data_IF_130837648809
#
_entry.id   IF_130837648809
#
_cell.length_a   1.000
_cell.length_b   1.000
_cell.length_c   1.000
_cell.angle_alpha   90.00
_cell.angle_beta   90.00
_cell.angle_gamma   90.00
#
_symmetry.space_group_name_H-M   'P 1'
#
loop_
_entity.id
_entity.type
_entity.pdbx_description
1 polymer ?
#
# COMPACT_ATOMS: atom_id res chain seq x y z
N UNK A 1 2.41 20.56 -17.62
CA UNK A 1 2.41 19.36 -17.77
C UNK A 1 0.61 19.24 -18.05
N UNK A 2 -0.19 18.29 -19.13
CA UNK A 2 -1.10 18.48 -18.65
C UNK A 2 -1.90 17.97 -17.39
N UNK A 3 -3.12 18.36 -16.70
CA UNK A 3 -3.74 18.14 -15.65
C UNK A 3 -4.19 16.65 -15.48
N UNK A 4 -3.76 15.78 -14.91
CA UNK A 4 -4.21 14.24 -14.36
C UNK A 4 -5.68 14.40 -13.19
N UNK A 5 -6.12 13.38 -13.42
CA UNK A 5 -7.24 12.85 -12.48
C UNK A 5 -6.73 11.87 -11.71
N UNK A 6 -6.88 11.93 -9.96
CA UNK A 6 -6.13 10.97 -9.45
C UNK A 6 -7.62 10.51 -8.68
N UNK A 7 -7.49 8.50 -8.42
CA UNK A 7 -8.44 8.13 -7.87
C UNK A 7 -7.57 7.59 -6.18
N UNK A 8 -7.20 8.35 -5.15
CA UNK A 8 -7.06 7.61 -4.29
C UNK A 8 -7.76 6.86 -3.03
N UNK A 9 -7.41 5.40 -2.59
CA UNK A 9 -8.35 4.78 -1.85
C UNK A 9 -8.08 5.52 -0.25
N UNK A 10 -8.87 4.87 0.71
CA UNK A 10 -8.42 5.18 1.90
C UNK A 10 -7.99 6.57 2.69
N UNK A 11 -8.78 8.14 2.15
CA UNK A 11 -8.06 9.33 2.60
C UNK A 11 -8.50 10.03 3.61
N UNK A 12 -9.08 8.75 4.87
CA UNK A 12 -9.43 9.41 5.79
C UNK A 12 -8.50 10.27 6.90
N UNK A 13 -6.62 9.81 6.37
CA UNK A 13 -5.68 10.21 7.82
C UNK A 13 -4.47 10.18 6.67
N UNK A 14 -3.92 10.28 7.22
CA UNK A 14 -1.97 9.56 6.88
C UNK A 14 -2.50 9.96 5.85
N UNK A 15 -1.27 8.98 4.77
CA UNK A 15 -0.73 8.85 3.32
C UNK A 15 -1.95 9.53 2.61
N UNK A 16 -3.13 8.85 2.70
CA UNK A 16 -4.37 9.27 2.11
C UNK A 16 -4.91 10.88 1.73
N UNK A 17 -4.90 11.27 2.96
CA UNK A 17 -5.34 12.73 3.51
C UNK A 17 -4.74 12.99 2.47
N UNK A 18 -2.94 13.41 2.87
CA UNK A 18 -1.88 13.44 2.33
C UNK A 18 -1.91 13.70 0.75
N UNK A 19 -1.99 12.93 0.34
CA UNK A 19 -2.44 12.43 -1.40
C UNK A 19 -3.23 14.10 -1.81
N UNK A 20 -4.62 13.69 -1.15
CA UNK A 20 -5.42 14.45 -1.77
C UNK A 20 -5.31 15.96 -1.62
N UNK A 21 -4.64 16.53 -0.45
CA UNK A 21 -4.18 17.95 -0.49
C UNK A 21 -2.75 18.42 -1.56
N UNK A 22 -1.97 17.17 -1.77
CA UNK A 22 -0.34 17.81 -2.15
C UNK A 22 -0.62 17.47 -3.50
N UNK A 23 -1.93 16.82 -4.33
CA UNK A 23 -2.67 16.38 -5.65
C UNK A 23 -3.11 17.92 -5.94
N UNK A 24 -4.04 18.07 -5.48
CA UNK A 24 -4.78 19.63 -5.48
C UNK A 24 -4.09 20.83 -5.42
N UNK A 25 -3.05 20.90 -4.53
CA UNK A 25 -1.97 21.97 -4.31
C UNK A 25 -1.04 21.94 -5.51
N UNK A 26 -0.70 20.94 -6.39
CA UNK A 26 -0.20 20.45 -7.61
C UNK A 26 -1.23 21.07 -9.10
N UNK A 27 -2.56 21.56 -8.57
CA UNK A 27 -3.73 21.44 -9.99
C UNK A 27 -4.22 20.72 -10.22
N UNK A 28 -4.01 19.36 -9.89
CA UNK A 28 -4.25 18.07 -10.18
C UNK A 28 -6.05 17.68 -10.30
N UNK A 29 -6.71 17.08 -10.29
CA UNK A 29 -8.33 16.73 -10.12
C UNK A 29 -7.92 15.57 -9.16
N UNK A 30 -8.45 15.40 -7.86
CA UNK A 30 -8.88 14.07 -7.01
C UNK A 30 -9.90 13.61 -7.11
N UNK A 31 -10.36 12.18 -7.24
CA UNK A 31 -11.48 11.61 -6.31
C UNK A 31 -11.04 11.26 -5.10
N UNK A 32 -11.12 11.58 -4.01
CA UNK A 32 -10.87 11.01 -2.90
C UNK A 32 -11.81 10.00 -2.22
N UNK A 33 -11.17 8.66 -2.09
CA UNK A 33 -12.63 7.51 -1.46
C UNK A 33 -12.16 6.89 0.08
N UNK A 34 -13.03 6.75 0.77
CA UNK A 34 -13.15 6.04 1.84
C UNK A 34 -14.56 5.20 2.66
N UNK A 35 -14.47 4.56 3.62
CA UNK A 35 -15.50 4.06 3.45
C UNK A 35 -16.56 4.71 4.30
N UNK A 36 -16.48 5.77 5.21
CA UNK A 36 -17.31 6.48 6.26
C UNK A 36 -17.02 7.75 5.55
N UNK A 37 -18.25 8.55 4.77
CA UNK A 37 -18.20 9.71 3.77
C UNK A 37 -17.91 10.71 5.40
N UNK A 38 -18.41 10.64 5.78
CA UNK A 38 -17.93 11.80 7.24
C UNK A 38 -16.66 12.05 7.42
N UNK A 39 -15.66 11.04 7.70
CA UNK A 39 -14.33 10.83 7.68
C UNK A 39 -13.17 11.67 6.68
N UNK A 40 -14.01 11.82 5.38
CA UNK A 40 -13.63 12.35 3.83
C UNK A 40 -14.16 13.59 3.57
N UNK A 41 -15.10 14.26 4.53
CA UNK A 41 -15.97 15.68 4.08
C UNK A 41 -15.22 16.55 3.68
N UNK A 42 -14.23 16.48 4.78
CA UNK A 42 -13.16 17.77 4.73
C UNK A 42 -12.46 17.80 3.52
N UNK A 43 -12.32 16.95 2.82
CA UNK A 43 -11.41 17.26 1.01
C UNK A 43 -12.40 17.58 0.66
N UNK A 44 -13.92 17.75 0.17
CA UNK A 44 -14.68 18.62 -0.28
C UNK A 44 -14.04 20.01 -0.33
N UNK A 45 -13.86 20.56 0.72
CA UNK A 45 -13.44 22.13 1.17
C UNK A 45 -12.15 22.55 0.42
N UNK A 46 -11.44 21.13 0.31
CA UNK A 46 -9.99 21.36 -0.99
C UNK A 46 -10.17 21.24 -1.97
N UNK A 47 -11.59 21.05 -2.55
CA UNK A 47 -11.54 20.68 -3.92
C UNK A 47 -11.53 19.34 -4.16
N UNK A 48 -11.22 18.42 -3.66
CA UNK A 48 -11.56 16.81 -4.12
C UNK A 48 -13.09 16.95 -4.46
N UNK A 49 -13.26 15.63 -5.28
CA UNK A 49 -14.56 14.94 -5.61
C UNK A 49 -14.62 13.82 -4.65
N UNK A 50 -15.52 13.74 -3.95
CA UNK A 50 -15.51 12.65 -3.02
C UNK A 50 -16.65 11.14 -3.08
N UNK A 51 -15.68 9.55 -3.14
CA UNK A 51 -16.61 9.06 -3.63
C UNK A 51 -16.93 8.09 -1.65
N UNK A 52 -17.75 7.37 -1.16
CA UNK A 52 -17.86 6.13 -0.78
C UNK A 52 -17.61 4.90 -0.88
N UNK A 53 -16.86 4.54 -1.04
CA UNK A 53 -16.16 3.20 -0.91
C UNK A 53 -15.19 1.86 0.28
N UNK A 54 -15.95 0.98 -0.16
CA UNK A 54 -15.50 -0.35 1.20
C UNK A 54 -14.75 -1.17 0.34
N UNK A 55 -13.26 -1.22 0.50
CA UNK A 55 -12.54 -2.27 -0.60
C UNK A 55 -13.27 -3.69 -0.07
N UNK A 56 -13.70 -4.21 0.89
CA UNK A 56 -14.62 -5.37 1.07
C UNK A 56 -16.13 -5.45 0.53
N UNK A 57 -16.53 -4.71 -0.17
CA UNK A 57 -17.36 -4.96 -0.92
C UNK A 57 -17.68 -5.74 -2.47
N UNK A 58 -18.42 -6.72 -2.53
CA UNK A 58 -18.13 -7.12 -3.69
C UNK A 58 -18.08 -6.56 -5.05
N UNK A 59 -17.61 -7.58 -5.96
CA UNK A 59 -16.89 -6.65 -7.05
C UNK A 59 -18.05 -5.82 -7.91
N UNK A 60 -19.30 -5.97 -8.12
CA UNK A 60 -20.17 -5.46 -8.62
C UNK A 60 -20.51 -4.21 -8.52
N UNK A 61 -20.61 -4.01 -6.91
CA UNK A 61 -20.86 -2.70 -6.25
C UNK A 61 -18.80 -2.10 -6.71
N UNK A 62 -17.64 -2.96 -6.28
CA UNK A 62 -16.72 -1.48 -6.75
C UNK A 62 -16.51 -1.41 -8.20
N UNK A 63 -17.16 -2.22 -9.61
CA UNK A 63 -17.50 -1.99 -10.42
C UNK A 63 -18.63 -0.47 -10.75
N UNK A 64 -19.19 -0.55 -9.88
CA UNK A 64 -20.43 0.70 -10.23
C UNK A 64 -19.51 1.92 -9.86
N UNK A 65 -18.81 1.71 -8.23
CA UNK A 65 -18.15 2.90 -7.50
C UNK A 65 -16.99 3.68 -8.50
N UNK A 66 -16.14 2.87 -9.16
CA UNK A 66 -15.18 3.00 -10.10
C UNK A 66 -15.87 3.69 -11.60
N UNK A 67 -16.86 3.14 -12.10
CA UNK A 67 -17.80 3.74 -13.37
C UNK A 67 -17.93 5.23 -12.59
N UNK A 68 -18.73 5.42 -11.86
CA UNK A 68 -19.34 6.48 -11.38
C UNK A 68 -17.96 7.48 -11.16
N UNK A 69 -16.70 7.09 -10.70
CA UNK A 69 -15.91 7.79 -10.67
C UNK A 69 -14.75 8.66 -11.88
N UNK A 70 -14.93 7.19 -12.84
CA UNK A 70 -14.80 7.62 -14.04
C UNK A 70 -15.74 8.86 -14.75
N UNK A 71 -16.80 8.71 -14.65
CA UNK A 71 -17.87 10.38 -15.23
C UNK A 71 -17.67 11.33 -14.46
N UNK A 72 -16.66 11.11 -13.42
CA UNK A 72 -16.85 12.58 -12.93
C UNK A 72 -15.93 13.45 -13.52
N UNK A 73 -14.74 12.90 -14.51
CA UNK A 73 -13.79 13.82 -15.15
C UNK A 73 -13.62 13.12 -16.34
N UNK A 74 -14.44 11.97 -16.82
CA UNK A 74 -14.39 11.59 -18.18
C UNK A 74 -13.20 10.62 -18.39
N UNK A 75 -12.53 10.79 -17.50
CA UNK A 75 -11.32 9.63 -17.08
C UNK A 75 -10.52 9.75 -15.64
N UNK A 76 -9.79 8.63 -15.87
CA UNK A 76 -8.86 8.45 -14.34
C UNK A 76 -7.44 8.38 -14.90
N UNK A 77 -6.61 9.12 -14.87
CA UNK A 77 -5.05 8.62 -15.20
C UNK A 77 -4.09 8.26 -14.06
N UNK A 78 -4.45 7.98 -13.08
CA UNK A 78 -3.71 7.77 -11.90
C UNK A 78 -4.61 6.85 -10.49
N UNK A 79 -4.48 5.33 -10.23
CA UNK A 79 -5.52 4.90 -9.47
C UNK A 79 -4.15 5.05 -8.33
N UNK A 80 -4.49 5.29 -6.96
CA UNK A 80 -3.62 4.97 -5.60
C UNK A 80 -4.30 4.28 -4.77
N UNK A 81 -3.97 2.67 -4.76
CA UNK A 81 -4.01 2.04 -3.83
C UNK A 81 -3.62 2.46 -2.36
N UNK A 82 -4.24 2.79 -1.69
CA UNK A 82 -3.51 3.40 -0.09
C UNK A 82 -4.40 2.95 1.08
N UNK A 83 -5.58 2.71 0.86
CA UNK A 83 -6.25 1.64 1.87
C UNK A 83 -6.11 0.58 2.37
N UNK A 84 -5.44 0.94 3.97
CA UNK A 84 -5.09 -0.45 4.35
C UNK A 84 -5.63 -0.63 5.85
N UNK A 85 -5.01 -1.07 6.84
CA UNK A 85 -4.78 -1.65 7.91
C UNK A 85 -4.00 -2.06 8.48
N UNK A 86 -3.86 -2.30 9.89
CA UNK A 86 -2.72 -3.79 10.71
C UNK A 86 -3.81 -4.14 11.63
N UNK A 87 -3.48 -5.35 11.95
CA UNK A 87 -4.05 -6.13 12.89
C UNK A 87 -2.37 -6.68 13.63
N UNK A 88 -2.75 -6.42 14.79
CA UNK A 88 -1.52 -6.85 16.13
C UNK A 88 -1.88 -7.87 16.69
N UNK A 89 -1.23 -9.01 17.07
CA UNK A 89 -1.15 -10.14 17.68
C UNK A 89 -0.29 -11.13 17.74
N UNK A 90 -0.02 -12.12 18.47
CA UNK A 90 0.53 -13.01 18.55
C UNK A 90 0.37 -14.63 17.31
N UNK A 91 0.95 -14.88 16.57
CA UNK A 91 0.76 -15.96 15.83
C UNK A 91 -1.32 -17.03 16.55
N UNK A 92 -0.49 -17.32 18.06
CA UNK A 92 -1.28 -18.02 18.45
C UNK A 92 -2.66 -17.13 18.91
N UNK A 93 -2.71 -15.99 19.27
CA UNK A 93 -3.69 -15.18 19.59
C UNK A 93 -4.49 -14.35 18.31
N UNK A 94 -3.93 -14.12 17.41
CA UNK A 94 -4.76 -13.71 15.98
C UNK A 94 -5.68 -15.19 15.97
N UNK A 95 -7.23 -13.96 16.00
CA UNK A 95 -8.11 -15.32 15.38
C UNK A 95 -8.12 -15.46 13.60
N UNK A 96 -8.94 -16.38 12.68
CA UNK A 96 -8.71 -16.71 11.93
C UNK A 96 -9.34 -15.34 11.39
N UNK A 97 -10.36 -15.01 11.64
CA UNK A 97 -11.35 -13.86 10.75
C UNK A 97 -10.36 -12.97 11.28
N UNK A 98 -9.43 -12.29 11.77
CA UNK A 98 -8.37 -10.94 11.65
C UNK A 98 -7.10 -11.42 10.52
N UNK A 99 -6.95 -12.45 10.73
CA UNK A 99 -6.41 -12.72 8.84
C UNK A 99 -7.18 -12.78 7.86
N UNK A 100 -8.20 -13.30 8.17
CA UNK A 100 -9.39 -13.14 6.62
C UNK A 100 -9.61 -11.53 6.11
N UNK A 101 -9.82 -10.84 7.30
CA UNK A 101 -9.90 -9.01 7.56
C UNK A 101 -8.95 -8.58 7.28
N UNK A 102 -7.50 -9.08 7.35
CA UNK A 102 -6.69 -8.51 6.96
C UNK A 102 -5.91 -8.83 4.94
N UNK A 103 -6.45 -9.56 4.93
CA UNK A 103 -6.11 -10.06 3.82
C UNK A 103 -7.48 -9.43 2.72
N UNK A 104 -8.54 -9.17 3.15
CA UNK A 104 -9.74 -9.36 2.45
C UNK A 104 -9.84 -7.33 2.19
N UNK A 105 -9.23 -6.41 3.38
CA UNK A 105 -8.78 -5.39 3.16
C UNK A 105 -7.61 -5.01 1.74
N UNK A 106 -5.96 -5.44 2.30
CA UNK A 106 -4.94 -5.07 2.09
C UNK A 106 -4.34 -5.79 0.76
N UNK A 107 -5.21 -6.76 0.66
CA UNK A 107 -4.91 -7.52 -1.18
C UNK A 107 -6.16 -7.80 -1.69
N UNK A 108 -7.38 -8.46 -1.10
CA UNK A 108 -8.33 -8.49 -2.26
C UNK A 108 -9.22 -7.38 -2.46
N UNK A 109 -9.40 -6.61 -1.69
CA UNK A 109 -9.76 -5.25 -2.08
C UNK A 109 -9.33 -4.11 -2.82
N UNK A 110 -7.61 -4.42 -2.53
CA UNK A 110 -6.98 -4.29 -3.70
C UNK A 110 -6.70 -4.43 -5.17
N UNK A 111 -7.03 -5.77 -5.22
CA UNK A 111 -7.13 -6.07 -6.08
C UNK A 111 -8.38 -5.93 -7.05
N UNK A 112 -9.62 -6.14 -6.25
CA UNK A 112 -10.70 -5.98 -6.76
C UNK A 112 -10.82 -4.24 -7.07
N UNK A 113 -10.80 -3.87 -6.30
CA UNK A 113 -10.40 -1.79 -7.06
C UNK A 113 -9.37 -2.22 -8.16
N UNK A 114 -8.55 -2.48 -7.84
CA UNK A 114 -7.69 -2.25 -9.52
C UNK A 114 -8.29 -3.12 -10.83
N UNK A 115 -8.72 -4.29 -10.89
CA UNK A 115 -9.24 -5.04 -11.59
C UNK A 115 -10.71 -4.31 -12.11
N UNK A 116 -11.27 -3.31 -11.54
CA UNK A 116 -12.54 -2.66 -12.06
C UNK A 116 -12.17 -1.11 -12.74
N UNK A 117 -10.82 -0.70 -12.57
CA UNK A 117 -10.05 0.65 -13.34
C UNK A 117 -9.27 -0.08 -14.16
N UNK A 118 -9.02 -1.33 -14.79
CA UNK A 118 -8.03 -1.68 -15.78
C UNK A 118 -8.35 -1.49 -16.97
N UNK A 119 -9.94 -2.02 -17.59
CA UNK A 119 -10.56 -1.78 -18.67
C UNK A 119 -10.53 -0.53 -18.86
N UNK A 120 -10.92 0.51 -18.28
CA UNK A 120 -10.44 1.87 -18.47
C UNK A 120 -9.20 2.07 -18.59
N UNK A 121 -8.20 1.83 -18.48
CA UNK A 121 -6.81 1.99 -18.50
C UNK A 121 -5.95 1.71 -20.06
N UNK A 122 -6.72 0.53 -20.32
CA UNK A 122 -6.82 -0.28 -21.55
C UNK A 122 -7.18 0.11 -22.56
N UNK A 123 -8.60 0.76 -21.94
CA UNK A 123 -9.14 1.34 -23.37
C UNK A 123 -8.68 2.94 -23.89
N UNK A 124 -8.08 3.36 -22.45
CA UNK A 124 -6.81 4.72 -22.33
C UNK A 124 -5.74 4.20 -23.53
N UNK A 125 -5.00 3.08 -23.43
CA UNK A 125 -3.92 2.95 -23.85
C UNK A 125 -2.74 3.25 -22.42
N UNK A 126 -3.04 3.76 -21.20
CA UNK A 126 -2.49 4.87 -21.05
C UNK A 126 -3.02 4.66 -19.02
N UNK A 127 -2.06 4.77 -18.11
CA UNK A 127 -2.59 4.78 -17.01
C UNK A 127 -1.44 4.65 -16.06
N UNK A 128 -1.39 4.93 -14.47
CA UNK A 128 -0.87 4.20 -13.73
C UNK A 128 -0.92 4.58 -12.80
N UNK A 129 -1.04 2.98 -12.01
CA UNK A 129 -1.09 2.00 -10.64
C UNK A 129 -0.14 2.08 -9.74
N UNK A 130 -0.20 3.47 -9.08
CA UNK A 130 0.57 3.15 -7.45
C UNK A 130 -0.47 2.41 -6.50
N UNK A 131 0.65 1.40 -6.02
CA UNK A 131 0.54 0.21 -4.65
C UNK A 131 1.45 0.98 -3.38
N UNK A 132 0.36 1.17 -2.17
CA UNK A 132 0.96 1.64 -1.07
C UNK A 132 1.36 0.17 -0.48
N UNK A 133 2.62 -0.22 -0.52
CA UNK A 133 3.00 -1.74 0.01
C UNK A 133 3.62 -1.12 1.69
N UNK A 134 4.73 -1.80 1.55
CA UNK A 134 5.41 -1.59 2.93
C UNK A 134 6.56 -2.16 3.10
N UNK A 135 7.90 -1.97 4.06
CA UNK A 135 8.67 -2.66 4.59
C UNK A 135 8.42 -3.89 5.02
N UNK A 136 7.36 -4.17 5.07
CA UNK A 136 6.99 -5.52 5.69
C UNK A 136 5.96 -6.72 4.80
N UNK A 137 6.61 -5.87 3.35
CA UNK A 137 6.67 -7.00 2.01
C UNK A 137 8.02 -7.59 2.09
N UNK A 138 9.20 -7.06 2.80
CA UNK A 138 10.75 -7.87 2.47
C UNK A 138 10.72 -8.60 3.70
N UNK A 139 10.05 -7.96 5.02
CA UNK A 139 10.52 -8.67 6.46
C UNK A 139 8.96 -8.84 7.48
N UNK A 140 9.23 -10.35 7.80
CA UNK A 140 8.05 -10.12 9.07
C UNK A 140 8.75 -9.63 10.55
N UNK A 141 7.93 -8.98 10.84
CA UNK A 141 8.08 -8.22 12.32
C UNK A 141 7.18 -9.32 13.34
N UNK A 142 7.60 -9.79 14.17
CA UNK A 142 7.19 -10.21 15.46
C UNK A 142 5.76 -9.37 15.64
N UNK A 143 4.45 -10.02 16.15
CA UNK A 143 3.66 -9.43 16.51
C UNK A 143 2.08 -9.19 14.89
N UNK A 144 3.20 -9.05 14.14
CA UNK A 144 2.42 -8.49 12.59
C UNK A 144 2.52 -9.06 11.63
N UNK A 145 2.53 -10.69 11.82
CA UNK A 145 2.06 -11.73 10.95
C UNK A 145 1.30 -11.71 9.77
N UNK A 146 -0.15 -11.58 10.02
CA UNK A 146 -0.98 -11.06 9.23
C UNK A 146 -0.82 -9.73 8.34
N UNK A 147 -0.42 -8.69 9.23
CA UNK A 147 -0.49 -7.45 8.19
C UNK A 147 1.40 -7.96 7.29
N UNK A 148 2.17 -8.39 7.81
CA UNK A 148 3.39 -8.85 6.97
C UNK A 148 3.04 -9.59 6.07
N UNK A 149 2.08 -10.56 5.72
CA UNK A 149 1.55 -11.82 5.01
C UNK A 149 0.89 -11.47 3.76
N UNK A 150 0.40 -9.97 4.40
CA UNK A 150 -0.98 -9.51 3.27
C UNK A 150 -0.02 -8.37 2.66
N UNK A 151 1.27 -7.97 2.95
CA UNK A 151 2.28 -7.10 1.98
C UNK A 151 3.29 -7.59 1.36
N UNK A 152 3.26 -9.12 1.70
CA UNK A 152 4.21 -9.77 0.86
C UNK A 152 3.23 -10.74 -0.38
N UNK A 153 2.64 -10.94 0.13
CA UNK A 153 1.65 -11.30 -1.11
C UNK A 153 0.68 -9.99 -1.95
N UNK A 154 0.98 -8.82 -1.35
CA UNK A 154 0.51 -7.63 -2.41
C UNK A 154 1.35 -7.21 -3.36
N UNK A 155 2.94 -7.48 -2.73
CA UNK A 155 4.03 -7.14 -3.97
C UNK A 155 4.04 -8.37 -4.57
N UNK A 156 3.99 -10.13 -4.45
CA UNK A 156 4.17 -10.73 -5.75
C UNK A 156 2.89 -10.35 -7.07
N UNK A 157 1.60 -10.15 -6.20
CA UNK A 157 0.47 -10.31 -7.06
C UNK A 157 0.91 -8.79 -8.02
N UNK A 158 1.60 -7.57 -7.46
CA UNK A 158 1.72 -6.12 -8.33
C UNK A 158 2.41 -6.67 -9.22
N UNK A 159 3.88 -7.53 -8.82
CA UNK A 159 4.70 -8.35 -9.85
C UNK A 159 4.46 -9.13 -11.28
N UNK A 160 3.17 -9.70 -11.12
CA UNK A 160 3.08 -10.46 -11.99
C UNK A 160 2.09 -9.43 -12.75
N UNK A 161 1.10 -8.58 -12.33
CA UNK A 161 0.34 -7.55 -12.92
C UNK A 161 1.28 -6.61 -13.62
N UNK A 162 2.45 -6.14 -13.73
CA UNK A 162 2.99 -5.29 -14.00
C UNK A 162 3.39 -5.70 -15.41
N UNK A 163 3.37 -6.99 -15.45
CA UNK A 163 4.33 -7.89 -16.80
C UNK A 163 2.60 -7.48 -17.43
N UNK A 164 1.61 -8.22 -17.01
CA UNK A 164 0.56 -8.27 -17.77
C UNK A 164 -0.19 -7.01 -18.09
N UNK A 165 0.22 -6.15 -17.96
CA UNK A 165 -0.47 -4.80 -18.18
C UNK A 165 0.52 -3.83 -19.12
N UNK A 166 1.87 -3.64 -18.84
CA UNK A 166 2.93 -3.10 -19.64
C UNK A 166 2.60 -3.42 -21.31
N UNK A 167 2.41 -4.03 -21.67
CA UNK A 167 1.65 -4.12 -23.52
C UNK A 167 0.69 -2.60 -23.87
N UNK A 168 -0.03 -2.66 -22.81
CA UNK A 168 -1.48 -1.77 -22.79
C UNK A 168 -1.24 -0.14 -22.30
N UNK A 169 0.21 -0.08 -22.78
CA UNK A 169 0.67 1.35 -22.19
C UNK A 169 0.41 1.54 -20.28
N UNK A 170 0.14 0.61 -19.85
CA UNK A 170 0.02 0.61 -18.27
C UNK A 170 0.99 0.32 -17.18
N UNK A 171 1.56 1.83 -16.82
CA UNK A 171 2.53 1.63 -15.60
C UNK A 171 1.86 1.23 -14.06
N UNK A 172 2.82 0.36 -13.55
CA UNK A 172 2.57 0.18 -11.94
C UNK A 172 3.63 1.02 -11.11
N UNK A 173 4.02 1.40 -10.09
CA UNK A 173 4.20 1.71 -9.11
C UNK A 173 4.48 1.35 -7.25
N UNK A 174 5.08 0.74 -6.83
CA UNK A 174 5.03 -0.04 -5.66
C UNK A 174 5.46 0.98 -5.13
N UNK A 175 5.35 1.38 -3.57
CA UNK A 175 6.29 2.55 -2.65
C UNK A 175 5.98 1.56 -1.55
N UNK A 176 6.79 0.99 -1.25
CA UNK A 176 7.85 0.68 -0.22
C UNK A 176 7.84 1.20 1.18
N UNK A 177 7.10 1.84 1.73
CA UNK A 177 7.03 2.94 3.15
C UNK A 177 7.91 1.96 4.27
N UNK A 178 8.46 2.37 4.90
CA UNK A 178 9.04 2.24 6.20
C UNK A 178 7.89 2.77 7.15
N UNK A 179 8.59 3.35 8.44
CA UNK A 179 7.81 4.14 9.40
C UNK A 179 7.77 5.45 9.14
N UNK A 180 6.19 5.73 8.99
CA UNK A 180 6.17 7.09 9.05
C UNK A 180 4.46 7.59 9.81
N UNK A 181 4.80 9.17 10.25
CA UNK A 181 4.15 9.43 11.29
C UNK A 181 2.99 9.58 10.71
N UNK A 182 1.90 8.62 10.59
CA UNK A 182 0.90 8.38 10.05
C UNK A 182 -0.31 7.92 11.67
N UNK A 183 -1.80 7.97 10.90
CA UNK A 183 -2.79 7.21 11.91
C UNK A 183 -2.68 5.38 11.67
N UNK A 184 -1.78 5.41 11.47
CA UNK A 184 -1.23 3.68 11.34
C UNK A 184 -1.59 3.03 12.51
N UNK A 185 -0.50 3.43 13.47
CA UNK A 185 -0.18 2.93 14.59
C UNK A 185 -1.12 3.66 15.87
N UNK A 186 -2.21 4.54 15.60
CA UNK A 186 -3.51 4.44 15.76
C UNK A 186 -4.22 4.00 16.43
N UNK A 187 -4.69 4.00 18.12
CA UNK A 187 -5.58 2.97 18.33
C UNK A 187 -6.95 2.49 18.03
N UNK A 188 -7.22 3.52 16.92
CA UNK A 188 -8.12 3.43 15.77
C UNK A 188 -8.11 2.66 14.47
N UNK A 189 -6.79 2.50 14.39
CA UNK A 189 -6.10 1.97 12.65
C UNK A 189 -5.89 0.77 13.06
N UNK A 190 -5.45 -0.07 14.45
CA UNK A 190 -4.58 -0.91 14.74
C UNK A 190 -6.25 -1.83 15.69
N UNK A 191 -5.88 -3.09 14.94
CA UNK A 191 -6.69 -3.90 15.53
C UNK A 191 -6.12 -5.10 16.40
N UNK A 192 -6.24 -4.85 17.54
CA UNK A 192 -5.31 -5.28 18.46
C UNK A 192 -6.06 -6.64 19.53
N UNK A 193 -4.93 -7.75 19.69
CA UNK A 193 -5.19 -8.56 20.29
C UNK A 193 -3.85 -8.85 21.50
N UNK A 194 -4.18 -8.03 22.65
CA UNK A 194 -3.19 -8.46 23.59
C UNK A 194 -3.31 -9.88 24.20
N UNK A 195 -2.02 -10.62 24.42
CA UNK A 195 -2.26 -12.06 24.73
C UNK A 195 -2.90 -12.27 26.01
N UNK A 196 -3.62 -13.50 26.07
CA UNK A 196 -4.06 -13.99 27.25
C UNK A 196 -3.39 -15.08 27.19
N UNK A 197 -2.35 -15.74 26.80
CA UNK A 197 -1.90 -16.96 26.89
C UNK A 197 -0.20 -16.34 27.62
N UNK A 198 -0.06 -17.14 29.15
CA UNK A 198 0.65 -16.54 30.15
C UNK A 198 2.04 -16.36 29.35
N UNK A 199 3.03 -17.25 28.57
CA UNK A 199 4.09 -17.39 28.20
C UNK A 199 4.04 -15.86 27.13
N UNK A 200 3.00 -15.50 26.30
CA UNK A 200 3.17 -14.49 25.12
C UNK A 200 2.76 -13.22 26.51
N UNK A 201 2.75 -13.12 27.93
CA UNK A 201 2.16 -11.86 28.15
C UNK A 201 3.12 -11.00 28.49
N UNK A 202 4.41 -11.23 28.56
CA UNK A 202 5.39 -10.04 28.47
C UNK A 202 5.87 -9.61 27.22
N UNK A 203 5.99 -10.51 26.03
CA UNK A 203 5.77 -10.24 24.52
C UNK A 203 5.30 -9.52 24.19
N UNK A 204 3.77 -9.40 24.63
CA UNK A 204 2.70 -8.55 24.04
C UNK A 204 2.69 -7.02 24.54
N UNK A 205 2.51 -7.21 26.04
CA UNK A 205 2.98 -5.83 27.19
C UNK A 205 4.31 -5.38 26.27
N UNK A 206 5.25 -5.86 25.71
CA UNK A 206 6.42 -5.02 25.29
C UNK A 206 5.92 -4.61 24.15
N UNK A 207 5.52 -5.21 23.20
CA UNK A 207 4.92 -5.46 21.27
C UNK A 207 3.78 -3.76 21.61
N UNK A 208 3.00 -3.92 22.36
CA UNK A 208 1.87 -3.00 22.61
C UNK A 208 2.44 -1.75 23.16
N UNK A 209 3.78 -1.87 24.08
CA UNK A 209 4.39 -0.40 24.90
C UNK A 209 5.21 0.16 23.46
N UNK A 210 6.00 -0.78 22.60
CA UNK A 210 6.44 -0.40 21.75
C UNK A 210 5.60 0.44 20.66
N UNK A 211 4.70 -0.44 20.36
CA UNK A 211 4.21 0.39 19.42
C UNK A 211 3.26 1.66 19.47
N UNK A 212 3.10 1.64 21.11
CA UNK A 212 2.45 3.33 21.69
C UNK A 212 3.62 4.19 21.51
N UNK A 213 4.55 3.97 21.74
CA UNK A 213 5.79 4.98 21.82
C UNK A 213 6.36 4.92 20.88
N UNK A 214 6.15 4.77 19.65
CA UNK A 214 5.99 4.87 18.16
C UNK A 214 5.51 6.08 17.61
N UNK A 215 4.04 5.79 18.06
CA UNK A 215 2.60 6.88 17.17
C UNK A 215 3.32 7.82 17.71
N UNK A 216 2.97 8.60 16.35
CA UNK A 216 4.04 10.01 16.21
C UNK A 216 5.11 10.16 16.50
N UNK A 217 5.98 9.61 16.54
CA UNK A 217 7.81 9.58 17.01
C UNK A 217 8.46 8.91 15.80
N UNK A 218 7.59 8.11 14.93
CA UNK A 218 8.38 7.43 13.32
C UNK A 218 9.20 8.48 12.53
N UNK A 219 10.81 7.57 12.11
CA UNK A 219 11.22 8.77 11.46
C UNK A 219 10.70 9.86 9.84
N UNK A 220 9.78 9.20 9.48
CA UNK A 220 9.31 9.67 8.54
C UNK A 220 8.37 10.36 8.22
N UNK A 221 8.64 11.56 7.23
CA UNK A 221 7.56 12.87 6.61
C UNK A 221 6.70 12.50 6.09
N UNK A 222 5.18 12.11 6.08
CA UNK A 222 4.11 11.52 5.21
C UNK A 222 4.23 12.61 3.68
N UNK A 223 4.52 14.18 4.21
CA UNK A 223 4.16 15.36 3.01
C UNK A 223 5.27 14.90 2.25
N UNK A 224 6.53 14.60 2.84
CA UNK A 224 8.00 14.22 1.86
C UNK A 224 7.93 12.79 1.09
N UNK A 225 7.10 11.90 1.63
CA UNK A 225 6.92 10.66 0.94
C UNK A 225 5.66 11.18 -0.39
N UNK A 226 4.82 12.07 0.08
CA UNK A 226 3.98 11.92 -1.13
C UNK A 226 4.17 13.19 -1.89
N UNK A 227 5.02 14.18 -1.66
CA UNK A 227 5.96 14.52 -2.97
C UNK A 227 6.67 13.90 -4.14
N UNK A 228 7.60 12.66 -3.13
CA UNK A 228 8.46 12.09 -3.78
C UNK A 228 7.55 11.10 -4.85
N UNK A 229 6.68 10.26 -4.41
CA UNK A 229 6.12 9.84 -5.62
C UNK A 229 4.54 10.41 -6.27
N UNK A 230 4.70 11.59 -5.86
CA UNK A 230 4.21 12.72 -6.93
C UNK A 230 4.89 13.04 -8.50
N UNK A 231 6.18 13.21 -7.87
CA UNK A 231 7.14 13.83 -8.69
C UNK A 231 7.54 12.38 -9.79
N UNK A 232 7.68 10.99 -9.17
CA UNK A 232 7.77 9.56 -9.97
C UNK A 232 6.89 9.81 -11.01
N UNK A 233 5.23 9.98 -10.29
CA UNK A 233 4.38 9.95 -11.39
C UNK A 233 3.89 10.82 -12.44
N UNK A 234 4.65 12.07 -12.07
CA UNK A 234 4.67 13.35 -13.02
C UNK A 234 6.05 13.02 -13.56
N UNK A 235 6.67 12.65 -13.75
CA UNK A 235 8.26 12.01 -14.34
C UNK A 235 8.95 13.89 -13.59
N UNK A 236 8.76 14.36 -12.98
CA UNK A 236 9.28 15.91 -12.43
C UNK A 236 9.94 15.90 -11.30
N UNK A 237 10.07 17.06 -10.32
CA UNK A 237 11.30 17.12 -9.31
C UNK A 237 12.53 16.09 -9.42
N UNK A 238 12.33 15.42 -7.96
CA UNK A 238 13.61 14.16 -7.69
C UNK A 238 13.71 13.43 -8.95
N UNK A 239 12.32 13.16 -9.67
CA UNK A 239 12.49 12.21 -10.71
C UNK A 239 12.44 12.31 -12.04
N UNK A 240 13.44 13.47 -12.27
CA UNK A 240 13.47 13.92 -13.88
C UNK A 240 14.09 13.14 -14.67
N UNK A 241 14.35 12.50 -15.47
CA UNK A 241 15.00 11.98 -16.32
C UNK A 241 14.95 10.44 -16.17
N UNK A 242 14.47 9.93 -14.87
CA UNK A 242 14.34 8.82 -13.86
C UNK A 242 13.21 7.97 -14.68
N UNK A 243 13.66 6.56 -15.25
CA UNK A 243 12.24 5.73 -15.87
C UNK A 243 11.87 5.09 -13.69
N UNK A 244 10.14 4.86 -13.92
CA UNK A 244 9.56 4.74 -13.19
C UNK A 244 10.15 3.51 -12.74
N UNK A 245 10.43 2.92 -11.46
CA UNK A 245 10.71 1.58 -11.31
C UNK A 245 9.50 0.43 -10.63
N UNK A 246 9.51 -0.37 -11.00
CA UNK A 246 8.23 -1.48 -10.37
C UNK A 246 8.46 -1.06 -8.74
N UNK A 247 8.99 -1.11 -8.15
CA UNK A 247 9.64 -0.73 -7.06
C UNK A 247 10.41 0.93 -6.09
N UNK A 248 10.26 1.21 -5.25
CA UNK A 248 10.40 2.53 -4.68
C UNK A 248 10.42 2.32 -3.46
N UNK A 249 11.30 1.73 -2.37
CA UNK A 249 11.45 2.14 -1.11
C UNK A 249 11.72 3.11 -0.88
N UNK A 250 11.49 3.79 0.29
CA UNK A 250 11.41 4.94 0.94
C UNK A 250 11.21 5.05 2.16
N UNK A 251 12.40 5.89 3.13
CA UNK A 251 12.51 5.75 4.33
C UNK A 251 13.87 5.17 4.91
N UNK A 252 15.08 6.08 5.25
CA UNK A 252 16.49 5.57 5.87
C UNK A 252 16.82 3.73 6.73
N UNK A 253 15.20 3.66 7.33
CA UNK A 253 15.13 2.22 7.90
C UNK A 253 14.82 1.31 6.61
N UNK A 254 13.85 1.77 6.19
CA UNK A 254 13.49 0.53 4.68
C UNK A 254 15.09 0.38 3.98
N UNK A 255 16.01 1.27 3.80
CA UNK A 255 16.94 1.13 2.99
C UNK A 255 17.58 0.34 3.40
N UNK A 256 18.50 0.56 4.78
CA UNK A 256 18.80 -0.23 5.79
C UNK A 256 18.36 -1.57 6.12
N UNK A 257 16.84 -1.96 5.78
CA UNK A 257 16.73 -2.99 6.63
C UNK A 257 16.45 -4.17 5.13
N UNK A 258 16.13 -3.92 4.58
CA UNK A 258 16.15 -3.82 3.12
C UNK A 258 17.46 -4.40 2.53
N UNK A 259 18.04 -3.97 2.06
CA UNK A 259 20.04 -4.55 2.01
C UNK A 259 20.09 -5.06 2.65
N UNK A 260 19.96 -5.65 4.39
CA UNK A 260 20.42 -5.89 4.90
C UNK A 260 19.55 -7.82 4.84
N UNK A 261 18.15 -7.69 4.32
CA UNK A 261 17.58 -8.99 3.90
C UNK A 261 18.04 -9.93 2.23
N UNK A 262 18.47 -8.63 1.64
CA UNK A 262 19.31 -9.03 0.28
C UNK A 262 20.82 -9.85 0.69
N UNK A 263 20.93 -9.48 1.86
CA UNK A 263 22.76 -9.71 1.86
C UNK A 263 22.37 -11.31 2.59
N UNK A 264 21.57 -11.36 3.18
CA UNK A 264 21.48 -12.34 3.59
C UNK A 264 20.92 -13.86 2.83
N UNK A 265 19.80 -13.27 2.45
CA UNK A 265 19.24 -13.93 1.01
C UNK A 265 20.65 -14.13 0.64
N UNK A 266 21.12 -13.71 -0.33
CA UNK A 266 22.16 -13.98 -0.90
C UNK A 266 22.98 -14.76 -0.36
N UNK A 267 23.62 -14.75 0.96
CA UNK A 267 24.44 -15.31 2.12
C UNK A 267 24.21 -16.36 1.50
N UNK A 268 22.99 -16.91 2.17
CA UNK A 268 21.78 -18.32 1.89
C UNK A 268 22.26 -19.20 0.82
N UNK A 269 22.01 -18.65 -0.28
CA UNK A 269 22.16 -19.08 -1.40
C UNK A 269 23.42 -19.38 -1.99
N UNK A 270 24.53 -18.70 -1.83
CA UNK A 270 25.89 -19.39 -1.81
C UNK A 270 25.94 -20.33 -0.86
N UNK A 271 25.95 -20.32 0.34
CA UNK A 271 26.18 -21.05 1.48
C UNK A 271 25.31 -22.55 1.29
N UNK A 272 24.30 -22.58 0.62
CA UNK A 272 23.34 -23.80 0.25
C UNK A 272 23.73 -24.13 -0.97
N UNK A 273 24.42 -23.29 -1.86
CA UNK A 273 24.17 -23.68 -3.74
C UNK A 273 24.15 -24.94 -3.84
N UNK A 274 25.55 -26.01 -3.44
CA UNK A 274 25.54 -27.38 -3.75
C UNK A 274 24.18 -27.86 -3.37
N UNK A 275 23.21 -27.85 -2.78
CA UNK A 275 22.03 -28.67 -1.99
C UNK A 275 21.36 -28.02 -2.89
N UNK A 276 20.85 -26.89 -3.25
CA UNK A 276 19.65 -26.13 -4.01
C UNK A 276 19.95 -26.38 -5.39
N UNK A 277 20.85 -26.91 -5.91
CA UNK A 277 20.77 -27.17 -7.52
C UNK A 277 21.15 -28.32 -7.89
N UNK A 278 21.51 -29.37 -6.58
CA UNK A 278 21.54 -30.75 -6.54
C UNK A 278 20.55 -32.01 -7.09
N UNK A 279 19.12 -30.78 -7.32
CA UNK A 279 17.83 -31.43 -6.94
C UNK A 279 17.09 -31.44 -8.59
N UNK A 280 18.09 -31.17 -9.27
CA UNK A 280 17.42 -31.80 -11.01
C UNK A 280 17.90 -32.70 -11.22
N UNK A 281 17.20 -33.41 -12.69
CA UNK A 281 17.13 -34.59 -13.47
C UNK A 281 18.63 -34.93 -13.25
N UNK A 282 19.92 -36.25 -12.55
CA UNK A 282 20.36 -36.58 -13.73
C UNK A 282 20.25 -36.84 -15.12
N UNK A 283 20.90 -36.40 -15.71
CA UNK A 283 20.83 -36.66 -17.27
C UNK A 283 20.43 -38.14 -17.59
#
# INVERSE_FOLDING_TARGET
>A
MPQLVWLVTGCSSGFGEQFVLDIIARGDSVIATGRNFDQIKHLEEHGATILQLDLTDPQDVLDEVISAAVKVFGRIDVLVNNASYISIGTWEDLEYSDLVAQFDTNVFGTFKVTRAVLPYFRSQANGMIVFIGSLSGWIGHPGCSAYAGSKFALEGMVEGLTQEVAPFGIKTLLIEPGRFRTNLLSANKMKVRPSKIPDYTEFSKTLLGYLGNEDQRQPGDPRKLVSVILDVVRQEGVATGMDVPIRLPLGSDVYADIKTKCEETLKLLREWEPVIQNTNYSD
#
